data_IF_224238318421
#
_entry.id   IF_224238318421
#
_cell.length_a   1.000
_cell.length_b   1.000
_cell.length_c   1.000
_cell.angle_alpha   90.00
_cell.angle_beta   90.00
_cell.angle_gamma   90.00
#
_symmetry.space_group_name_H-M   'P 1'
#
loop_
_entity.id
_entity.type
_entity.pdbx_description
1 polymer ?
#
# COMPACT_ATOMS: atom_id res chain seq x y z
N UNK A 1 -20.38 -0.47 6.71
CA UNK A 1 -19.28 -1.22 6.86
C UNK A 1 -18.89 -1.34 8.27
N UNK A 2 -18.70 -2.56 8.62
CA UNK A 2 -18.64 -3.30 10.21
C UNK A 2 -17.11 -2.76 10.44
N UNK A 3 -17.13 -2.71 12.34
CA UNK A 3 -16.02 -2.37 12.75
C UNK A 3 -14.59 -3.60 12.06
N UNK A 4 -15.13 -4.47 12.07
CA UNK A 4 -13.94 -5.39 11.44
C UNK A 4 -13.30 -5.34 10.15
N UNK A 5 -14.01 -4.51 9.59
CA UNK A 5 -13.26 -4.38 7.75
C UNK A 5 -12.58 -3.13 8.09
N UNK A 6 -13.12 -2.15 9.13
CA UNK A 6 -12.85 -0.96 9.65
C UNK A 6 -10.79 -0.97 9.84
N UNK A 7 -11.08 -1.85 10.79
CA UNK A 7 -9.85 -3.00 11.20
C UNK A 7 -8.46 -3.14 10.16
N UNK A 8 -9.17 -4.72 9.35
CA UNK A 8 -8.33 -4.19 8.16
C UNK A 8 -8.13 -3.57 7.33
N UNK A 9 -8.87 -2.40 6.66
CA UNK A 9 -8.70 -1.25 6.29
C UNK A 9 -7.26 -0.48 6.81
N UNK A 10 -7.74 0.08 8.15
CA UNK A 10 -6.37 0.61 9.24
C UNK A 10 -5.25 -0.08 8.46
N UNK A 11 -5.18 -1.19 9.14
CA UNK A 11 -4.37 -2.47 9.16
C UNK A 11 -3.49 -2.67 7.27
N UNK A 12 -4.12 -2.72 6.66
CA UNK A 12 -3.78 -2.34 5.03
C UNK A 12 -3.22 -0.98 4.90
N UNK A 13 -3.59 -0.11 5.08
CA UNK A 13 -2.91 1.55 5.10
C UNK A 13 -1.53 1.47 6.11
N UNK A 14 -1.59 0.86 7.68
CA UNK A 14 -0.12 0.84 8.10
C UNK A 14 0.82 0.13 7.98
N UNK A 15 0.33 -1.21 7.20
CA UNK A 15 1.87 -1.97 7.58
C UNK A 15 2.82 -1.50 5.82
N UNK A 16 2.69 -0.70 5.17
CA UNK A 16 3.85 -0.42 4.64
C UNK A 16 4.56 1.04 5.77
N UNK A 17 4.03 1.36 6.27
CA UNK A 17 4.85 2.90 7.42
C UNK A 17 5.52 1.36 8.43
N UNK A 18 4.67 0.19 9.28
CA UNK A 18 5.53 -0.65 9.61
C UNK A 18 6.74 -1.20 9.03
N UNK A 19 6.62 -1.60 7.78
CA UNK A 19 7.64 -2.26 7.53
C UNK A 19 8.99 -1.14 7.08
N UNK A 20 8.38 -0.10 6.90
CA UNK A 20 9.22 0.99 6.85
C UNK A 20 10.24 1.69 8.03
N UNK A 21 9.14 1.32 8.95
CA UNK A 21 9.77 1.68 10.31
C UNK A 21 10.99 0.86 10.94
N UNK A 22 10.71 -0.74 10.26
CA UNK A 22 11.34 -1.99 11.02
C UNK A 22 12.45 -2.05 10.39
N UNK A 23 12.88 -1.05 9.01
CA UNK A 23 14.00 -1.19 8.14
C UNK A 23 15.06 -0.29 8.43
N UNK A 24 13.96 0.68 8.90
CA UNK A 24 14.87 2.20 9.21
C UNK A 24 16.09 1.77 10.21
N UNK A 25 16.13 0.91 11.37
CA UNK A 25 17.10 0.27 12.36
C UNK A 25 18.40 -0.52 11.74
N UNK A 26 18.10 -1.00 10.58
CA UNK A 26 18.82 -1.69 10.06
C UNK A 26 19.54 -1.39 8.41
N UNK A 27 19.27 0.24 8.30
CA UNK A 27 20.09 0.60 7.01
C UNK A 27 20.97 1.90 7.09
N UNK A 28 21.51 2.16 6.44
CA UNK A 28 22.42 2.65 6.70
C UNK A 28 21.98 4.02 5.96
N UNK A 29 22.18 5.43 6.36
CA UNK A 29 21.76 6.69 5.84
C UNK A 29 21.66 7.08 5.31
N UNK A 30 22.40 6.41 4.10
CA UNK A 30 22.04 6.61 2.90
C UNK A 30 21.90 5.15 2.24
N UNK A 31 20.28 5.13 1.07
CA UNK A 31 20.00 3.81 0.55
C UNK A 31 20.11 4.69 -0.72
N UNK A 32 20.00 3.15 -2.05
CA UNK A 32 19.51 3.29 -3.04
C UNK A 32 18.15 3.55 -3.12
N UNK A 33 17.83 4.54 -3.81
CA UNK A 33 16.21 4.59 -3.52
C UNK A 33 15.93 4.19 -5.20
N UNK A 34 16.78 4.15 -6.67
CA UNK A 34 15.80 3.99 -7.60
C UNK A 34 16.83 3.36 -8.19
N UNK A 35 16.52 2.39 -9.27
CA UNK A 35 17.73 1.49 -9.98
C UNK A 35 16.87 1.53 -11.56
N UNK A 36 18.24 1.89 -12.60
CA UNK A 36 18.00 2.16 -13.95
C UNK A 36 17.51 0.87 -14.67
N UNK A 37 17.46 0.95 -15.56
CA UNK A 37 17.24 -0.67 -16.44
C UNK A 37 18.46 -1.41 -16.71
N UNK A 38 19.39 -0.75 -16.64
CA UNK A 38 20.56 -1.85 -16.46
C UNK A 38 21.23 -2.50 -14.89
N UNK A 39 20.01 -2.40 -13.82
CA UNK A 39 20.36 -2.69 -12.75
C UNK A 39 21.19 -1.40 -11.68
N UNK A 40 21.95 -0.62 -12.31
CA UNK A 40 22.91 0.56 -11.90
C UNK A 40 22.08 1.70 -10.84
N UNK A 41 22.71 1.38 -9.83
CA UNK A 41 22.09 2.34 -8.75
C UNK A 41 22.14 3.96 -9.80
N UNK A 42 20.93 4.87 -9.96
CA UNK A 42 21.09 5.93 -10.44
C UNK A 42 20.26 7.02 -9.47
N UNK A 43 20.17 7.02 -8.35
CA UNK A 43 19.39 7.31 -7.50
C UNK A 43 20.32 7.10 -6.01
N UNK A 44 20.30 7.68 -5.61
CA UNK A 44 20.91 7.76 -4.00
C UNK A 44 19.54 8.74 -2.88
N UNK A 45 19.14 8.73 -1.38
CA UNK A 45 18.77 9.36 -0.67
C UNK A 45 18.55 8.53 0.35
N UNK A 46 18.17 9.51 1.53
CA UNK A 46 18.22 9.54 3.08
C UNK A 46 17.18 8.27 3.18
N UNK A 47 17.73 7.41 4.17
CA UNK A 47 16.85 6.13 4.42
C UNK A 47 15.27 6.51 5.17
N UNK A 48 15.01 8.01 5.62
CA UNK A 48 14.42 8.42 6.17
C UNK A 48 13.16 8.63 5.17
N UNK A 49 13.52 8.74 3.93
CA UNK A 49 12.52 8.83 2.98
C UNK A 49 11.75 7.56 2.76
N UNK A 50 12.07 6.45 2.91
CA UNK A 50 10.88 5.18 3.29
C UNK A 50 9.86 5.60 3.84
N UNK A 51 10.28 6.59 4.68
CA UNK A 51 8.33 6.67 5.74
C UNK A 51 7.35 7.54 4.43
N UNK A 52 8.34 8.54 4.04
CA UNK A 52 7.86 9.13 2.83
C UNK A 52 7.07 8.34 1.65
N UNK A 53 8.28 7.28 1.20
CA UNK A 53 7.64 6.43 0.19
C UNK A 53 6.25 5.42 0.37
N UNK A 54 6.40 4.82 1.95
CA UNK A 54 5.17 4.35 2.58
C UNK A 54 3.77 5.18 2.77
N UNK A 55 4.14 6.32 2.68
CA UNK A 55 2.77 7.50 2.93
C UNK A 55 2.42 7.36 1.46
N UNK A 56 2.86 7.36 -0.09
CA UNK A 56 2.62 7.44 -0.96
C UNK A 56 1.94 6.01 -1.20
N UNK A 57 2.66 4.72 -0.88
CA UNK A 57 2.36 3.49 -0.98
C UNK A 57 0.73 2.91 -0.08
N UNK A 58 0.62 3.91 0.97
CA UNK A 58 -0.50 3.72 1.62
C UNK A 58 -2.17 4.43 0.50
N UNK A 59 -1.68 5.28 -0.03
CA UNK A 59 -2.75 6.47 -0.74
C UNK A 59 -3.86 4.98 -1.38
N UNK A 60 -3.56 4.65 -2.20
CA UNK A 60 -4.49 3.44 -3.21
C UNK A 60 -5.65 2.75 -2.02
N UNK A 61 -4.96 2.00 -0.92
CA UNK A 61 -5.49 1.68 -0.14
C UNK A 61 -6.46 2.43 0.84
N UNK A 62 -6.03 3.22 1.49
CA UNK A 62 -6.83 4.52 1.45
C UNK A 62 -7.95 5.04 1.10
N UNK A 63 -7.98 4.80 -0.68
CA UNK A 63 -9.00 5.30 -1.34
C UNK A 63 -9.85 3.82 -1.04
N UNK A 64 -9.69 2.93 -1.51
CA UNK A 64 -10.36 2.03 -1.52
C UNK A 64 -10.71 1.56 -0.25
N UNK A 65 -10.96 2.12 1.05
CA UNK A 65 -11.40 2.14 1.84
C UNK A 65 -11.82 3.02 1.98
N UNK A 66 -12.23 4.23 1.69
CA UNK A 66 -13.06 5.36 1.65
C UNK A 66 -14.32 4.59 0.38
N UNK A 67 -13.89 4.15 -0.66
CA UNK A 67 -14.35 3.97 -1.67
C UNK A 67 -15.55 2.74 -1.27
N UNK A 68 -15.05 1.73 -0.56
CA UNK A 68 -15.64 0.49 0.63
C UNK A 68 -16.52 0.87 2.08
N UNK A 69 -16.71 2.33 1.92
CA UNK A 69 -17.30 3.16 2.96
C UNK A 69 -18.83 3.07 2.39
N UNK A 70 -18.31 4.08 1.10
CA UNK A 70 -19.33 4.78 0.29
C UNK A 70 -20.03 3.58 -0.94
N UNK A 71 -19.80 2.77 -0.46
CA UNK A 71 -20.38 1.76 -1.81
C UNK A 71 -21.75 1.57 -2.12
N UNK A 72 -22.71 1.42 -1.06
CA UNK A 72 -23.92 1.87 -1.40
C UNK A 72 -24.26 2.52 -1.79
N UNK A 73 -23.48 3.84 -1.36
CA UNK A 73 -24.67 5.31 -2.09
C UNK A 73 -24.04 5.38 -3.93
N UNK A 74 -22.78 4.48 -4.04
CA UNK A 74 -21.81 4.17 -5.16
C UNK A 74 -22.87 3.48 -6.14
N UNK A 75 -23.32 2.44 -5.53
CA UNK A 75 -24.34 1.57 -6.28
C UNK A 75 -25.30 2.31 -6.56
N UNK A 76 -25.65 3.00 -5.85
CA UNK A 76 -27.57 3.87 -5.96
C UNK A 76 -27.37 4.77 -6.90
N UNK A 77 -26.05 5.25 -7.28
CA UNK A 77 -25.51 6.24 -8.19
C UNK A 77 -25.53 5.73 -9.68
N UNK A 78 -25.14 4.08 -9.50
CA UNK A 78 -24.93 3.26 -10.61
C UNK A 78 -23.25 3.54 -11.20
N UNK A 79 -22.58 4.19 -10.24
CA UNK A 79 -21.37 4.07 -10.43
C UNK A 79 -20.25 3.05 -10.50
N UNK A 80 -21.07 1.72 -9.91
CA UNK A 80 -20.25 0.78 -9.26
C UNK A 80 -21.28 -0.28 -9.99
N UNK A 81 -20.77 -1.07 -10.75
CA UNK A 81 -21.21 -2.13 -11.76
C UNK A 81 -20.91 -3.15 -11.93
N UNK A 82 -21.23 -4.60 -12.35
CA UNK A 82 -20.53 -5.72 -12.73
C UNK A 82 -19.87 -6.97 -11.67
N UNK A 83 -20.06 -6.39 -10.34
CA UNK A 83 -19.88 -7.09 -9.08
C UNK A 83 -21.43 -7.29 -8.26
N UNK A 84 -22.65 -7.74 -9.26
CA UNK A 84 -23.84 -7.79 -8.47
C UNK A 84 -24.31 -7.71 -7.10
N UNK A 85 -23.94 -6.80 -6.28
CA UNK A 85 -23.96 -6.53 -5.03
C UNK A 85 -22.78 -5.49 -4.26
N UNK A 86 -23.33 -4.66 -3.46
CA UNK A 86 -22.62 -3.65 -2.64
C UNK A 86 -21.43 -4.55 -1.76
N UNK A 87 -22.09 -5.97 -1.45
CA UNK A 87 -21.26 -6.75 -0.43
C UNK A 87 -19.68 -7.15 -1.47
N UNK A 88 -20.73 -7.71 -2.24
CA UNK A 88 -19.29 -8.37 -3.82
C UNK A 88 -18.45 -7.05 -3.16
N UNK A 89 -19.01 -6.20 -3.48
CA UNK A 89 -17.66 -5.16 -3.93
C UNK A 89 -17.03 -4.76 -3.14
N UNK A 90 -17.46 -4.56 -1.83
CA UNK A 90 -16.40 -4.28 -0.88
C UNK A 90 -15.62 -5.65 -0.88
N UNK A 91 -16.22 -7.33 -0.67
CA UNK A 91 -15.41 -8.22 -0.77
C UNK A 91 -14.03 -8.20 -2.01
N UNK A 92 -14.39 -7.47 -3.08
CA UNK A 92 -13.11 -7.17 -4.03
C UNK A 92 -12.43 -6.58 -3.75
N UNK A 93 -12.91 -5.07 -3.47
CA UNK A 93 -11.89 -4.10 -2.91
C UNK A 93 -11.02 -4.73 -2.14
N UNK A 94 -11.46 -5.56 -0.68
CA UNK A 94 -10.34 -5.96 -0.27
C UNK A 94 -9.38 -6.89 -0.29
N UNK A 95 -9.80 -7.50 -1.16
CA UNK A 95 -9.08 -8.76 -1.81
C UNK A 95 -7.77 -7.92 -2.68
N UNK A 96 -8.33 -6.99 -3.84
CA UNK A 96 -7.32 -6.36 -3.88
C UNK A 96 -6.79 -5.13 -3.34
N UNK A 97 -7.06 -4.93 -2.06
CA UNK A 97 -6.35 -3.98 -0.87
C UNK A 97 -5.40 -4.63 -0.51
N UNK A 98 -5.81 -6.23 0.31
CA UNK A 98 -4.49 -7.22 0.36
C UNK A 98 -3.22 -7.46 -0.61
N UNK A 99 -3.71 -7.62 -1.80
CA UNK A 99 -2.58 -7.91 -2.91
C UNK A 99 -2.06 -6.62 -3.07
N UNK A 100 -2.72 -5.43 -3.67
CA UNK A 100 -1.43 -4.07 -3.45
C UNK A 100 -0.73 -4.01 -2.08
N UNK A 101 -0.80 -4.33 -0.70
CA UNK A 101 -0.09 -4.29 0.34
C UNK A 101 0.60 -5.27 0.04
N UNK A 102 0.68 -6.43 -0.45
CA UNK A 102 2.02 -7.55 -0.87
C UNK A 102 2.59 -7.22 -1.43
N UNK A 103 2.37 -6.43 -2.15
CA UNK A 103 2.97 -5.92 -3.34
C UNK A 103 4.27 -4.98 -2.65
N UNK A 104 3.33 -3.73 -1.90
CA UNK A 104 3.99 -2.95 -1.02
C UNK A 104 4.93 -3.32 -0.36
N UNK A 105 4.86 -4.15 0.79
CA UNK A 105 5.68 -5.17 1.34
C UNK A 105 6.84 -5.50 0.76
N UNK A 106 6.35 -6.28 -0.60
CA UNK A 106 7.50 -6.50 -1.72
C UNK A 106 8.88 -5.44 -2.14
N UNK A 107 7.89 -4.24 -2.04
CA UNK A 107 8.48 -2.98 -3.16
C UNK A 107 9.61 -2.41 -1.65
N UNK A 108 8.99 -2.46 -0.56
CA UNK A 108 10.11 -1.89 0.35
C UNK A 108 11.22 -3.02 0.86
N UNK A 109 10.82 -4.53 1.32
CA UNK A 109 11.74 -4.89 1.18
C UNK A 109 13.09 -5.51 0.25
N UNK A 110 13.16 -4.58 -0.66
CA UNK A 110 13.69 -4.76 -1.47
C UNK A 110 14.85 -3.00 -1.39
N UNK A 111 14.70 -2.45 -0.74
CA UNK A 111 15.46 -1.27 -0.07
C UNK A 111 16.42 -1.71 0.63
N UNK A 112 16.09 -3.13 1.54
CA UNK A 112 17.32 -3.65 2.54
C UNK A 112 18.16 -4.43 2.19
N UNK A 113 17.69 -5.00 0.61
CA UNK A 113 18.99 -5.62 0.09
C UNK A 113 19.44 -5.24 -0.76
N UNK A 114 20.38 -4.63 -0.06
CA UNK A 114 21.97 -3.93 -1.26
C UNK A 114 21.98 -5.23 -2.28
N UNK A 115 21.98 -4.75 -3.47
CA UNK A 115 21.97 -5.40 -4.90
C UNK A 115 23.55 -5.82 -4.47
N UNK A 116 23.90 -7.45 -4.49
CA UNK A 116 25.83 -7.76 -4.22
C UNK A 116 26.37 -6.85 -4.96
#
# INVERSE_FOLDING_TARGET
MKAWEWAIWLALCLIPFVVAAALLGSLPDTIVLHTGIDGTPDRYGSKDELLTIAGFLALPNLLLALVSWKVDALFSKGLVHGVGSPRNARTLFLVIGIIETVIYVGIMLSFGRGMP
#
